data_IF_424802220976
#
_entry.id   IF_424802220976
#
_cell.length_a   1.000
_cell.length_b   1.000
_cell.length_c   1.000
_cell.angle_alpha   90.00
_cell.angle_beta   90.00
_cell.angle_gamma   90.00
#
_symmetry.space_group_name_H-M   'P 1'
#
loop_
_entity.id
_entity.type
_entity.pdbx_description
1 polymer ?
#
# COMPACT_ATOMS: atom_id res chain seq x y z
N UNK A 1 4.43 14.32 0.15
CA UNK A 1 3.52 13.96 1.11
C UNK A 1 4.44 13.36 2.17
N UNK A 2 4.09 12.85 3.43
CA UNK A 2 4.64 12.19 4.62
C UNK A 2 4.31 11.12 4.44
N UNK A 3 5.09 9.69 3.62
CA UNK A 3 4.57 8.60 3.43
C UNK A 3 4.47 7.88 4.97
N UNK A 4 3.52 6.86 5.31
CA UNK A 4 3.47 5.55 6.32
C UNK A 4 5.03 5.05 6.26
N UNK A 5 5.68 4.61 7.25
CA UNK A 5 6.45 3.86 7.29
C UNK A 5 5.94 2.56 7.89
N UNK A 6 6.96 1.46 7.35
CA UNK A 6 5.96 -0.14 8.10
C UNK A 6 6.41 -0.21 9.36
N UNK A 7 6.86 0.28 10.22
CA UNK A 7 6.82 0.55 11.65
C UNK A 7 5.48 0.81 12.00
N UNK A 8 4.99 1.92 11.54
CA UNK A 8 3.97 2.90 12.10
C UNK A 8 2.69 1.48 11.55
N UNK A 9 2.85 1.20 10.13
CA UNK A 9 2.04 0.14 9.85
C UNK A 9 1.83 -0.93 10.74
N UNK A 10 2.66 -2.03 10.83
CA UNK A 10 3.06 -2.85 12.62
C UNK A 10 2.18 -2.61 13.22
N UNK A 11 2.64 -1.29 14.36
CA UNK A 11 2.06 -0.73 15.13
C UNK A 11 0.19 -1.29 14.94
N UNK A 12 -0.10 -0.10 13.67
CA UNK A 12 -1.77 -0.08 14.03
C UNK A 12 -1.77 -1.36 13.82
N UNK A 13 -1.41 -2.50 12.86
CA UNK A 13 -1.75 -3.95 13.13
C UNK A 13 -2.28 -4.85 14.22
N UNK A 14 -1.20 -4.54 15.03
CA UNK A 14 -1.26 -5.11 16.39
C UNK A 14 -1.95 -4.54 17.18
N UNK A 15 -2.83 -2.87 17.28
CA UNK A 15 -3.04 -2.24 17.80
C UNK A 15 -4.15 -2.68 18.20
N UNK A 16 -5.16 -2.98 17.53
CA UNK A 16 -6.58 -2.93 17.39
C UNK A 16 -7.16 -2.66 15.50
N UNK A 17 -8.68 -3.76 15.67
CA UNK A 17 -8.89 -3.82 13.82
C UNK A 17 -8.93 -2.29 13.73
N UNK A 18 -10.13 -1.39 14.24
CA UNK A 18 -10.33 0.44 13.69
C UNK A 18 -8.48 0.90 13.74
N UNK A 19 -7.88 1.01 14.10
CA UNK A 19 -6.26 0.99 13.96
C UNK A 19 -5.94 0.90 12.97
N UNK A 20 -6.19 -0.72 12.74
CA UNK A 20 -5.39 -1.25 11.58
C UNK A 20 -6.26 -0.68 10.24
N UNK A 21 -7.27 -0.87 10.44
CA UNK A 21 -8.31 0.16 9.13
C UNK A 21 -8.36 1.70 8.83
N UNK A 22 -7.45 2.29 10.09
CA UNK A 22 -7.18 3.83 9.71
C UNK A 22 -6.05 3.77 9.06
N UNK A 23 -5.07 3.03 9.66
CA UNK A 23 -4.09 3.14 8.76
C UNK A 23 -4.20 2.46 7.11
N UNK A 24 -4.68 1.29 6.97
CA UNK A 24 -4.71 1.01 6.46
C UNK A 24 -5.55 2.00 4.93
N UNK A 25 -6.72 2.40 5.37
CA UNK A 25 -7.19 4.26 4.90
C UNK A 25 -6.40 4.88 4.15
N UNK A 26 -5.51 5.42 5.34
CA UNK A 26 -4.57 6.76 5.22
C UNK A 26 -3.09 6.34 4.08
N UNK A 27 -2.88 4.92 4.10
CA UNK A 27 -1.99 4.30 3.36
C UNK A 27 -2.42 4.40 1.54
N UNK A 28 -3.42 3.61 1.65
CA UNK A 28 -4.66 3.89 0.54
C UNK A 28 -5.15 5.49 0.04
N UNK A 29 -5.18 6.05 0.61
CA UNK A 29 -5.15 7.55 0.32
C UNK A 29 -4.15 8.15 -0.72
N UNK A 30 -3.03 8.15 0.31
CA UNK A 30 -1.72 8.48 0.10
C UNK A 30 -1.11 8.08 -1.59
N UNK A 31 -1.21 6.39 -1.90
CA UNK A 31 -1.06 5.58 -2.99
C UNK A 31 -2.23 6.34 -4.12
N UNK A 32 -3.29 6.90 -3.78
CA UNK A 32 -4.46 7.02 -5.00
C UNK A 32 -4.20 8.87 -5.25
N UNK A 33 -3.24 9.26 -4.51
CA UNK A 33 -3.57 11.08 -4.52
C UNK A 33 -1.53 11.20 -5.02
N UNK A 34 -1.16 10.48 -4.47
CA UNK A 34 0.46 10.79 -4.52
C UNK A 34 0.73 11.11 -6.38
N UNK A 35 1.61 12.23 -6.30
CA UNK A 35 2.43 12.56 -7.75
C UNK A 35 3.05 11.58 -8.18
N UNK A 36 3.64 11.78 -9.40
CA UNK A 36 4.68 10.67 -10.19
C UNK A 36 5.93 11.09 -9.44
N UNK A 37 6.19 12.54 -9.24
CA UNK A 37 7.49 12.94 -8.54
C UNK A 37 7.60 12.62 -7.15
N UNK A 38 6.44 12.45 -6.22
CA UNK A 38 6.00 12.44 -4.84
C UNK A 38 6.82 11.26 -4.90
N UNK A 39 5.98 10.31 -5.60
CA UNK A 39 6.46 8.62 -5.56
C UNK A 39 8.08 8.12 -5.66
N UNK A 40 8.72 9.39 -7.12
CA UNK A 40 10.08 9.04 -7.64
C UNK A 40 11.02 9.14 -6.38
N UNK A 41 10.56 11.08 -5.93
CA UNK A 41 11.74 10.90 -4.71
C UNK A 41 11.49 10.00 -3.63
N UNK A 42 10.03 9.78 -3.15
CA UNK A 42 10.52 8.72 -1.58
C UNK A 42 11.02 7.32 -2.15
N UNK A 43 11.08 6.56 -3.47
CA UNK A 43 11.80 5.72 -3.84
C UNK A 43 13.50 5.74 -3.78
N UNK A 44 14.01 6.85 -4.73
CA UNK A 44 15.06 7.44 -4.46
C UNK A 44 15.96 8.14 -2.85
N UNK A 45 14.88 8.43 -1.68
CA UNK A 45 15.35 8.06 -0.48
C UNK A 45 15.21 7.25 0.04
N UNK A 46 14.49 6.00 0.01
CA UNK A 46 14.92 4.96 0.63
C UNK A 46 15.79 3.93 0.49
N UNK A 47 15.86 4.15 -0.80
CA UNK A 47 17.41 3.65 -1.19
C UNK A 47 18.68 4.19 -0.43
N UNK A 48 18.78 5.24 -0.75
CA UNK A 48 19.50 6.44 -0.19
C UNK A 48 20.02 5.68 1.27
N UNK A 49 19.32 5.29 2.55
CA UNK A 49 19.09 5.27 3.71
C UNK A 49 19.39 3.89 4.05
N UNK A 50 19.51 3.24 2.76
CA UNK A 50 19.93 1.90 3.09
C UNK A 50 18.85 0.83 4.32
N UNK A 51 17.17 1.27 3.99
CA UNK A 51 16.64 0.78 4.66
C UNK A 51 16.10 -0.86 4.08
N UNK A 52 16.54 -0.52 2.98
CA UNK A 52 16.20 -2.11 1.82
C UNK A 52 17.41 -3.03 1.28
N UNK A 53 18.74 -2.34 1.51
CA UNK A 53 19.55 -3.76 1.26
C UNK A 53 20.02 -4.62 1.66
N UNK A 54 19.51 -5.31 0.67
CA UNK A 54 19.12 -6.99 0.95
C UNK A 54 17.90 -7.51 0.73
N UNK A 55 16.85 -6.55 0.46
CA UNK A 55 15.45 -6.88 0.47
C UNK A 55 14.84 -6.96 -0.72
N UNK A 56 14.34 -7.47 -1.64
CA UNK A 56 13.32 -7.44 -2.97
C UNK A 56 12.60 -6.81 -2.99
N UNK A 57 11.52 -6.40 -1.98
CA UNK A 57 10.46 -5.30 -1.32
C UNK A 57 10.90 -4.05 -1.98
N UNK A 58 9.94 -3.43 -2.74
CA UNK A 58 9.66 -2.17 -3.10
C UNK A 58 9.24 -1.32 -1.69
N UNK A 59 9.46 0.09 -1.65
CA UNK A 59 8.71 1.07 -1.05
C UNK A 59 7.13 0.95 -1.09
N UNK A 60 6.28 0.31 -2.35
CA UNK A 60 4.82 0.46 -2.03
C UNK A 60 4.55 -1.09 -1.59
N UNK A 61 5.50 -2.17 -1.77
CA UNK A 61 5.45 -3.26 -0.97
C UNK A 61 5.82 -3.34 0.20
N UNK A 62 6.89 -2.37 0.78
CA UNK A 62 7.20 -2.18 2.31
C UNK A 62 6.22 -1.81 2.64
N UNK A 63 5.40 -1.07 2.65
CA UNK A 63 4.30 -0.28 3.42
C UNK A 63 3.02 -1.34 2.80
N UNK A 64 3.26 -2.49 3.94
CA UNK A 64 2.08 -3.31 3.62
C UNK A 64 0.67 -2.76 4.17
N UNK A 65 -0.77 -3.02 3.70
CA UNK A 65 -1.45 -2.97 4.38
C UNK A 65 -2.21 -3.33 5.75
N UNK A 66 -2.06 -2.58 6.85
CA UNK A 66 -2.37 -2.97 8.19
C UNK A 66 -3.51 -4.44 8.11
N UNK A 67 -4.53 -3.54 7.44
CA UNK A 67 -5.28 -4.89 7.28
C UNK A 67 -4.85 -6.43 7.03
N UNK A 68 -3.75 -6.33 6.07
CA UNK A 68 -3.16 -7.48 5.58
C UNK A 68 -2.29 -8.07 6.43
N UNK A 69 -1.71 -7.21 6.94
CA UNK A 69 -0.83 -7.86 8.13
C UNK A 69 -1.40 -8.60 9.43
N UNK A 70 -2.74 -7.77 9.66
CA UNK A 70 -3.67 -8.34 10.97
C UNK A 70 -4.10 -9.58 10.74
N UNK A 71 -4.75 -9.96 9.31
CA UNK A 71 -5.21 -11.02 8.87
C UNK A 71 -4.66 -12.02 7.88
N UNK A 72 -3.55 -11.92 7.98
CA UNK A 72 -2.98 -12.51 6.45
C UNK A 72 -3.01 -14.15 6.92
N UNK A 73 -2.88 -14.37 7.75
CA UNK A 73 -3.49 -15.93 8.13
C UNK A 73 -4.83 -16.71 8.34
N UNK A 74 -5.49 -15.05 8.74
CA UNK A 74 -6.58 -15.16 9.02
C UNK A 74 -7.62 -14.29 8.00
N UNK A 75 -7.73 -13.96 6.46
CA UNK A 75 -8.79 -13.26 5.85
C UNK A 75 -9.88 -13.99 5.77
N UNK A 76 -10.31 -14.78 6.55
CA UNK A 76 -11.96 -14.76 6.65
C UNK A 76 -12.19 -13.81 7.27
N UNK A 77 -12.09 -13.64 8.45
CA UNK A 77 -12.26 -12.39 9.59
C UNK A 77 -11.93 -11.16 9.20
N UNK A 78 -11.44 -11.01 7.78
CA UNK A 78 -11.00 -9.69 7.48
C UNK A 78 -12.05 -9.07 7.07
N UNK A 79 -12.67 -7.60 7.27
CA UNK A 79 -13.55 -7.18 6.99
C UNK A 79 -13.66 -6.06 5.26
N UNK A 80 -12.47 -6.60 4.70
CA UNK A 80 -13.02 -6.54 3.22
C UNK A 80 -13.83 -7.95 2.54
N UNK A 81 -13.65 -9.11 3.58
CA UNK A 81 -13.83 -10.41 3.30
C UNK A 81 -12.76 -11.45 2.75
N UNK A 82 -13.12 -12.56 2.74
CA UNK A 82 -12.19 -13.92 2.22
C UNK A 82 -12.04 -13.48 1.15
N UNK A 83 -12.31 -13.11 0.21
CA UNK A 83 -11.50 -13.16 -1.49
C UNK A 83 -10.80 -11.82 -1.26
N UNK A 84 -11.23 -10.78 -0.92
CA UNK A 84 -10.78 -9.39 -1.02
C UNK A 84 -9.84 -8.56 -0.03
N UNK A 85 -9.31 -9.37 1.07
CA UNK A 85 -8.24 -8.85 1.99
C UNK A 85 -7.11 -8.34 1.73
N UNK A 86 -7.00 -9.36 0.27
CA UNK A 86 -5.36 -9.29 -0.62
C UNK A 86 -5.92 -9.59 -1.75
N UNK A 87 -6.89 -8.97 -2.52
CA UNK A 87 -6.89 -9.03 -4.20
C UNK A 87 -6.64 -7.74 -4.52
N UNK A 88 -7.52 -6.06 -4.12
CA UNK A 88 -6.97 -4.88 -4.30
C UNK A 88 -5.58 -4.51 -4.30
N UNK A 89 -5.16 -5.21 -3.32
CA UNK A 89 -3.89 -5.00 -3.02
C UNK A 89 -2.84 -5.60 -3.58
N UNK A 90 -3.22 -6.72 -4.58
CA UNK A 90 -2.44 -7.65 -5.62
C UNK A 90 -2.62 -6.97 -6.57
N UNK A 91 -3.83 -6.42 -7.01
CA UNK A 91 -4.20 -5.47 -8.68
C UNK A 91 -3.05 -4.05 -8.41
N UNK A 92 -3.49 -3.08 -7.70
CA UNK A 92 -2.43 -2.20 -7.43
C UNK A 92 -1.20 -2.30 -7.06
N UNK A 93 -0.36 -3.68 -6.47
CA UNK A 93 0.78 -4.07 -6.56
C UNK A 93 1.51 -4.23 -7.89
N UNK A 94 1.00 -5.11 -8.40
CA UNK A 94 1.20 -5.32 -10.22
C UNK A 94 1.30 -4.25 -11.20
N UNK A 95 -0.24 -3.32 -10.96
CA UNK A 95 0.53 -2.13 -11.44
C UNK A 95 1.91 -0.81 -11.22
N UNK A 96 1.67 -0.97 -10.34
CA UNK A 96 2.77 -0.80 -9.52
C UNK A 96 4.34 -0.99 -10.28
N UNK A 97 4.69 -2.48 -10.02
CA UNK A 97 5.09 -2.91 -10.37
C UNK A 97 5.53 -2.60 -12.27
N UNK A 98 4.66 -2.78 -12.61
CA UNK A 98 4.36 -2.41 -14.22
C UNK A 98 4.52 -1.36 -14.85
N UNK A 99 4.63 -0.16 -13.25
CA UNK A 99 4.80 1.39 -13.70
C UNK A 99 6.56 1.74 -13.50
N UNK A 100 7.06 0.36 -12.23
CA UNK A 100 8.07 0.96 -12.05
C UNK A 100 9.79 0.58 -13.00
N UNK A 101 8.75 -0.77 -13.88
CA UNK A 101 9.59 -1.11 -14.97
C UNK A 101 9.45 -0.26 -16.32
N UNK A 102 8.41 0.39 -16.91
CA UNK A 102 8.70 0.96 -18.10
C UNK A 102 8.12 2.47 -17.76
N UNK A 103 7.61 3.07 -16.48
CA UNK A 103 7.99 4.35 -15.94
C UNK A 103 6.75 5.39 -16.98
N UNK A 104 5.99 4.72 -17.46
CA UNK A 104 4.64 5.52 -17.98
C UNK A 104 4.05 6.48 -17.35
N UNK A 105 3.27 7.52 -17.56
CA UNK A 105 2.37 8.07 -17.55
C UNK A 105 1.11 7.44 -17.11
N UNK A 106 0.53 6.22 -18.57
CA UNK A 106 -0.46 5.88 -18.44
C UNK A 106 -0.63 4.30 -17.30
N UNK A 107 0.85 3.81 -17.33
CA UNK A 107 0.80 2.87 -16.01
C UNK A 107 0.85 3.56 -14.66
N UNK A 108 1.73 4.93 -14.30
CA UNK A 108 1.05 5.22 -12.94
C UNK A 108 -0.39 5.64 -12.94
N UNK A 109 -0.98 6.02 -13.46
CA UNK A 109 -2.51 6.34 -13.64
C UNK A 109 -3.38 4.91 -13.33
N UNK A 110 -2.94 4.16 -14.10
CA UNK A 110 -3.62 2.76 -13.56
C UNK A 110 -3.46 1.98 -12.33
N UNK A 111 -1.88 2.16 -12.11
CA UNK A 111 -1.78 2.15 -10.33
C UNK A 111 -2.32 3.04 -9.71
N UNK A 112 -2.56 4.38 -9.85
CA UNK A 112 -3.36 5.37 -9.02
C UNK A 112 -5.02 5.31 -8.79
N UNK A 113 -5.36 4.31 -9.98
CA UNK A 113 -6.74 4.21 -9.95
C UNK A 113 -7.22 2.64 -9.51
N UNK A 114 -6.16 1.92 -9.01
CA UNK A 114 -6.31 0.51 -8.52
C UNK A 114 -6.16 0.84 -7.15
N UNK A 115 -5.74 1.67 -6.42
CA UNK A 115 -5.31 2.57 -4.94
C UNK A 115 -6.74 3.19 -4.94
N UNK A 116 -7.16 3.80 -6.05
CA UNK A 116 -8.24 4.59 -5.43
C UNK A 116 -9.40 3.47 -5.27
N UNK A 117 -9.61 2.49 -6.37
CA UNK A 117 -11.05 1.35 -5.45
C UNK A 117 -10.61 0.84 -4.24
N UNK A 118 -9.60 0.34 -3.77
CA UNK A 118 -8.94 -0.05 -2.76
C UNK A 118 -9.38 1.20 -1.20
N UNK A 119 -8.79 2.44 -1.63
CA UNK A 119 -9.53 3.60 -0.84
C UNK A 119 -11.07 3.69 -0.55
N UNK A 120 -11.94 3.78 -1.63
CA UNK A 120 -13.05 3.51 -2.08
C UNK A 120 -13.82 2.28 -1.26
N UNK A 121 -13.55 1.33 -1.33
CA UNK A 121 -14.00 -0.11 -1.00
C UNK A 121 -13.78 0.05 0.49
N UNK A 122 -12.65 0.52 1.07
CA UNK A 122 -12.26 0.89 2.77
C UNK A 122 -13.45 2.09 3.40
N UNK A 123 -13.46 2.50 2.51
CA UNK A 123 -13.94 4.24 3.08
C UNK A 123 -15.69 3.46 3.28
N UNK A 124 -16.08 2.65 2.05
CA UNK A 124 -17.87 2.16 2.51
C UNK A 124 -17.97 0.78 3.30
N UNK A 125 -16.89 0.52 4.52
CA UNK A 125 -17.08 -0.22 5.22
C UNK A 125 -17.01 0.76 6.45
#
# INVERSE_FOLDING_TARGET
MRWLSHAIVRAAAKKSKGAAMASCKKHWKQNYTATEEEVKVYIKQKIKTGVFKGSKCSPVDADLCALCERYDENCKNCPLGPTHCCREYREARDAYCEWKKRKTKGRFSTWQKKAKAMYEKLCSL
#
